data_IF_645087624526
#
_entry.id   IF_645087624526
#
_cell.length_a   1.000
_cell.length_b   1.000
_cell.length_c   1.000
_cell.angle_alpha   90.00
_cell.angle_beta   90.00
_cell.angle_gamma   90.00
#
_symmetry.space_group_name_H-M   'P 1'
#
loop_
_entity.id
_entity.type
_entity.pdbx_description
1 polymer ?
#
# COMPACT_ATOMS: atom_id res chain seq x y z
N UNK A 1 32.76 -22.92 8.38
CA UNK A 1 31.94 -21.77 8.06
C UNK A 1 31.89 -21.25 9.28
N UNK A 2 31.76 -20.40 10.18
CA UNK A 2 31.79 -20.08 11.46
C UNK A 2 30.10 -19.19 11.52
N UNK A 3 29.09 -20.36 12.27
CA UNK A 3 27.68 -19.81 12.58
C UNK A 3 27.76 -18.66 13.65
N UNK A 4 27.04 -17.64 13.30
CA UNK A 4 26.85 -16.24 13.81
C UNK A 4 25.64 -16.39 14.67
N UNK A 5 26.61 -16.22 15.87
CA UNK A 5 24.75 -16.30 16.98
C UNK A 5 23.72 -15.60 17.17
N UNK A 6 22.93 -15.65 17.83
CA UNK A 6 21.86 -15.11 18.28
C UNK A 6 21.74 -13.78 18.89
N UNK A 7 22.57 -13.86 18.82
CA UNK A 7 23.10 -12.28 19.99
C UNK A 7 23.67 -11.49 18.58
N UNK A 8 24.33 -11.80 18.29
CA UNK A 8 24.81 -10.37 16.54
C UNK A 8 23.94 -10.35 16.24
N UNK A 9 22.69 -11.09 15.27
CA UNK A 9 21.22 -11.01 14.97
C UNK A 9 20.50 -9.87 15.22
N UNK A 10 20.32 -9.82 16.59
CA UNK A 10 19.75 -8.86 17.76
C UNK A 10 20.39 -7.78 17.53
N UNK A 11 21.58 -7.27 17.60
CA UNK A 11 22.49 -6.32 17.66
C UNK A 11 22.46 -5.39 16.52
N UNK A 12 23.01 -6.25 15.52
CA UNK A 12 22.71 -5.89 13.64
C UNK A 12 20.99 -5.14 13.51
N UNK A 13 20.26 -5.66 13.81
CA UNK A 13 18.95 -5.42 13.61
C UNK A 13 18.60 -4.16 14.73
N UNK A 14 18.89 -3.81 15.67
CA UNK A 14 19.22 -2.98 16.57
C UNK A 14 19.83 -1.39 15.23
N UNK A 15 21.26 -2.12 15.41
CA UNK A 15 21.78 -0.80 14.58
C UNK A 15 21.26 -0.28 13.05
N UNK A 16 20.76 -1.32 12.46
CA UNK A 16 20.31 -0.79 11.40
C UNK A 16 19.23 -0.37 11.38
N UNK A 17 18.28 -0.28 12.36
CA UNK A 17 17.08 0.65 12.64
C UNK A 17 17.49 2.58 12.98
N UNK A 18 18.50 2.23 13.78
CA UNK A 18 18.95 3.74 14.48
C UNK A 18 19.76 4.13 13.50
N UNK A 19 20.36 3.43 12.81
CA UNK A 19 21.47 4.34 11.05
C UNK A 19 20.16 4.92 10.38
N UNK A 20 19.21 4.65 10.10
CA UNK A 20 17.86 5.12 9.31
C UNK A 20 16.96 6.22 9.97
N UNK A 21 17.09 6.44 11.34
CA UNK A 21 16.10 7.37 11.99
C UNK A 21 16.82 8.56 11.51
N UNK A 22 17.75 8.97 10.70
CA UNK A 22 18.04 10.80 10.24
C UNK A 22 18.54 10.97 9.18
N UNK A 23 17.60 9.89 7.69
CA UNK A 23 17.70 9.97 6.50
C UNK A 23 16.73 10.46 6.48
N UNK A 24 16.56 11.41 5.49
CA UNK A 24 15.42 11.59 4.30
C UNK A 24 14.49 10.83 3.19
N UNK A 25 13.64 9.89 3.54
CA UNK A 25 13.64 9.09 2.77
C UNK A 25 13.44 9.68 1.37
N UNK A 26 14.30 8.11 0.54
CA UNK A 26 14.50 8.40 -1.32
C UNK A 26 12.91 8.25 -1.81
N UNK A 27 12.67 9.25 -2.89
CA UNK A 27 11.60 9.47 -3.43
C UNK A 27 12.01 8.78 -4.74
N UNK A 28 11.01 8.73 -5.50
CA UNK A 28 11.12 8.46 -7.27
C UNK A 28 10.58 9.36 -7.57
N UNK A 29 11.36 9.57 -9.01
CA UNK A 29 10.50 10.57 -10.06
C UNK A 29 8.87 10.67 -9.37
N UNK A 30 8.27 12.10 -9.39
CA UNK A 30 7.16 12.02 -9.30
C UNK A 30 6.71 11.84 -7.65
N UNK A 31 7.45 11.79 -6.97
CA UNK A 31 7.64 11.84 -5.40
C UNK A 31 7.03 10.26 -5.18
N UNK A 32 6.87 9.71 -5.41
CA UNK A 32 6.42 7.85 -5.10
C UNK A 32 7.87 7.77 -3.85
N UNK A 33 7.81 7.13 -2.94
CA UNK A 33 8.55 6.37 -1.73
C UNK A 33 9.27 5.57 -2.26
N UNK A 34 10.91 5.21 -2.52
CA UNK A 34 11.35 4.10 -2.84
C UNK A 34 11.23 3.17 -1.45
N UNK A 35 10.62 2.52 -1.52
CA UNK A 35 10.98 1.48 -0.35
C UNK A 35 10.76 0.26 -0.87
N UNK A 36 11.94 -1.09 -0.32
CA UNK A 36 12.53 -2.44 -0.67
C UNK A 36 11.23 -2.90 -0.71
N UNK A 37 10.52 -4.04 -1.59
CA UNK A 37 10.20 -5.22 -1.76
C UNK A 37 9.84 -5.80 -0.23
N UNK A 38 8.64 -6.09 0.29
CA UNK A 38 9.00 -6.35 1.65
C UNK A 38 7.12 -7.16 2.01
N UNK A 39 7.23 -7.80 2.96
CA UNK A 39 5.73 -8.28 3.09
C UNK A 39 4.95 -7.86 4.81
N UNK A 40 4.35 -7.85 5.21
CA UNK A 40 3.46 -6.97 6.29
C UNK A 40 3.40 -5.89 6.51
N UNK A 41 2.95 -5.60 7.49
CA UNK A 41 2.93 -3.99 8.28
C UNK A 41 3.59 -2.79 8.38
N UNK A 42 4.72 -3.51 8.53
CA UNK A 42 5.91 -2.81 8.43
C UNK A 42 6.57 -1.43 7.39
N UNK A 43 7.15 -2.47 5.99
CA UNK A 43 7.36 -2.01 5.50
C UNK A 43 5.79 -1.40 4.80
N UNK A 44 5.02 -1.56 4.49
CA UNK A 44 3.51 -0.42 4.28
C UNK A 44 3.95 0.77 5.21
N UNK A 45 3.64 1.04 6.69
CA UNK A 45 4.61 1.64 7.42
C UNK A 45 4.79 2.52 6.98
N UNK A 46 6.72 2.11 6.77
CA UNK A 46 7.50 2.86 6.01
C UNK A 46 7.54 3.45 4.72
N UNK A 47 6.42 2.73 4.10
CA UNK A 47 5.92 3.76 2.76
C UNK A 47 5.13 4.77 3.33
N UNK A 48 4.15 4.92 4.27
CA UNK A 48 3.01 5.88 4.49
C UNK A 48 4.50 6.86 4.90
N UNK A 49 4.92 6.64 6.28
CA UNK A 49 6.02 7.47 6.75
C UNK A 49 6.67 8.52 5.27
N UNK A 50 7.10 7.93 4.29
CA UNK A 50 7.88 8.35 3.59
C UNK A 50 7.29 9.19 2.39
N UNK A 51 5.90 9.05 2.85
CA UNK A 51 4.70 9.89 1.62
C UNK A 51 5.74 11.31 2.55
N UNK A 52 4.95 12.13 0.87
CA UNK A 52 5.55 13.80 1.21
C UNK A 52 4.51 14.40 1.13
N UNK A 53 4.72 15.56 2.36
CA UNK A 53 3.75 16.26 2.99
C UNK A 53 2.45 15.56 3.38
N UNK A 54 1.27 16.55 2.70
CA UNK A 54 0.17 15.89 3.06
C UNK A 54 -0.46 14.72 2.46
N UNK A 55 0.41 14.21 1.45
CA UNK A 55 -0.01 12.50 1.01
C UNK A 55 0.50 11.31 2.21
N UNK A 56 1.22 11.71 3.26
CA UNK A 56 1.05 11.19 4.46
C UNK A 56 -0.02 11.24 5.48
N UNK A 57 -0.76 11.98 5.10
CA UNK A 57 -1.90 11.61 5.79
C UNK A 57 -2.81 10.67 5.08
N UNK A 58 -3.15 11.51 3.80
CA UNK A 58 -4.04 10.16 2.89
C UNK A 58 -3.15 9.11 3.14
N UNK A 59 -2.04 8.70 2.55
CA UNK A 59 -1.60 7.00 3.12
C UNK A 59 -1.75 6.38 4.39
N UNK A 60 -1.77 7.11 5.41
CA UNK A 60 -2.49 6.27 6.93
C UNK A 60 -4.17 6.25 6.75
N UNK A 61 -5.10 7.32 6.56
CA UNK A 61 -6.36 7.03 6.02
C UNK A 61 -6.72 6.06 5.35
N UNK A 62 -6.18 5.90 4.97
CA UNK A 62 -6.12 4.82 3.40
C UNK A 62 -6.30 3.35 3.89
N UNK A 63 -5.12 3.41 5.09
CA UNK A 63 -4.71 2.32 5.99
C UNK A 63 -5.48 1.85 7.09
N UNK A 64 -5.56 2.84 7.94
CA UNK A 64 -7.08 2.74 8.93
C UNK A 64 -8.11 2.18 8.21
N UNK A 65 -8.94 2.99 7.44
CA UNK A 65 -10.21 2.61 6.26
C UNK A 65 -10.28 1.06 5.64
N UNK A 66 -8.60 0.82 5.77
CA UNK A 66 -8.81 -0.83 5.05
C UNK A 66 -8.52 -1.46 6.07
N UNK A 67 -7.89 -1.48 7.02
CA UNK A 67 -7.45 -2.50 8.10
C UNK A 67 -9.10 -2.66 8.98
N UNK A 68 -9.58 -1.26 9.52
CA UNK A 68 -10.87 -1.36 10.19
C UNK A 68 -11.81 -2.25 9.40
N UNK A 69 -12.00 -2.34 7.85
CA UNK A 69 -12.94 -2.92 7.14
C UNK A 69 -13.08 -4.21 6.71
N UNK A 70 -11.46 -4.74 6.85
CA UNK A 70 -11.28 -6.20 6.13
C UNK A 70 -10.16 -6.55 7.44
N UNK A 71 -10.01 -6.71 8.23
CA UNK A 71 -9.95 -7.32 9.61
C UNK A 71 -8.36 -8.11 9.41
N UNK A 72 -9.10 -9.41 8.12
CA UNK A 72 -7.76 -10.35 7.73
C UNK A 72 -6.99 -9.82 6.41
N UNK A 73 -6.91 -8.30 6.47
CA UNK A 73 -6.10 -7.72 5.19
C UNK A 73 -4.70 -8.48 6.22
N UNK A 74 -4.18 -8.62 4.55
CA UNK A 74 -2.39 -8.94 4.42
C UNK A 74 -2.35 -7.60 3.13
N UNK A 75 -0.91 -7.20 3.84
CA UNK A 75 0.30 -6.25 3.17
C UNK A 75 1.20 -6.59 2.34
N UNK A 76 1.41 -5.92 1.81
CA UNK A 76 2.65 -5.97 1.07
C UNK A 76 3.61 -4.53 0.49
N UNK A 77 4.68 -4.32 0.06
CA UNK A 77 5.01 -3.69 -0.50
C UNK A 77 6.02 -4.14 -1.91
N UNK A 78 5.84 -3.69 -2.87
CA UNK A 78 5.45 -4.22 -4.20
C UNK A 78 5.85 -2.92 -5.34
N UNK A 79 7.44 -3.35 -6.41
CA UNK A 79 7.54 -2.72 -7.34
C UNK A 79 7.55 -0.64 -6.67
N UNK A 80 7.94 -0.70 -5.56
CA UNK A 80 7.48 0.71 -4.55
C UNK A 80 5.82 1.22 -4.60
N UNK A 81 5.36 0.50 -3.86
CA UNK A 81 3.59 0.71 -4.26
C UNK A 81 3.15 -0.32 -2.94
N UNK A 82 2.45 -0.04 -2.21
CA UNK A 82 1.49 -0.67 -1.27
C UNK A 82 0.50 -1.22 -1.71
N UNK A 83 0.32 -2.31 -1.48
CA UNK A 83 -0.64 -3.77 -1.37
C UNK A 83 -1.42 -4.05 -0.68
N UNK A 84 -2.65 -4.42 -0.77
CA UNK A 84 -3.64 -4.86 0.10
C UNK A 84 -4.50 -6.15 -0.36
N UNK A 85 -4.62 -7.54 0.44
CA UNK A 85 -5.01 -8.40 -0.30
C UNK A 85 -5.69 -9.20 1.21
N UNK A 86 -6.41 -10.22 0.48
CA UNK A 86 -6.78 -11.49 1.32
C UNK A 86 -5.90 -12.76 0.99
N UNK A 87 -5.72 -13.47 2.03
CA UNK A 87 -4.77 -14.86 1.59
C UNK A 87 -5.55 -15.68 0.85
N UNK A 88 -5.24 -16.17 -0.21
CA UNK A 88 -6.09 -17.40 -0.94
C UNK A 88 -7.24 -16.40 -1.43
N UNK A 89 -7.76 -15.31 -1.04
CA UNK A 89 -8.68 -14.10 -2.41
C UNK A 89 -8.02 -13.40 -3.64
N UNK A 90 -6.93 -13.10 -2.90
CA UNK A 90 -5.50 -12.29 -3.57
C UNK A 90 -5.74 -10.77 -3.31
N UNK A 91 -5.14 -10.04 -4.23
CA UNK A 91 -4.61 -8.33 -3.91
C UNK A 91 -6.02 -7.66 -4.30
N UNK A 92 -6.51 -6.91 -3.57
CA UNK A 92 -7.58 -6.28 -4.27
C UNK A 92 -7.66 -4.49 -4.12
N UNK A 93 -6.56 -3.84 -3.35
CA UNK A 93 -6.31 -2.40 -3.68
C UNK A 93 -4.66 -1.97 -3.38
N UNK A 94 -4.29 -1.66 -4.37
CA UNK A 94 -2.44 -0.58 -4.21
C UNK A 94 -2.90 0.76 -4.49
N UNK A 95 -1.87 1.55 -3.83
CA UNK A 95 -1.97 3.00 -4.44
C UNK A 95 -0.18 3.31 -4.53
N UNK A 96 -0.56 4.43 -5.34
CA UNK A 96 0.85 4.81 -5.75
C UNK A 96 1.17 6.53 -5.80
N UNK A 97 2.04 7.26 -5.30
CA UNK A 97 2.20 8.52 -5.19
C UNK A 97 2.49 9.02 -6.61
N UNK A 98 1.54 9.84 -6.70
CA UNK A 98 2.23 10.99 -7.97
C UNK A 98 2.46 12.31 -7.60
N UNK A 99 2.70 13.04 -8.30
CA UNK A 99 3.42 14.62 -7.91
C UNK A 99 2.05 15.43 -7.50
N UNK A 100 0.87 14.98 -8.08
CA UNK A 100 -0.13 15.78 -7.62
C UNK A 100 -1.81 15.38 -6.74
N UNK A 101 -1.15 13.92 -6.91
CA UNK A 101 -2.29 12.96 -6.32
C UNK A 101 -1.85 11.72 -5.83
N UNK A 102 -2.59 11.37 -4.97
CA UNK A 102 -2.37 9.63 -4.64
C UNK A 102 -3.64 8.55 -5.43
N UNK A 103 -3.23 7.86 -6.57
CA UNK A 103 -3.99 7.15 -7.26
C UNK A 103 -3.93 5.86 -6.28
N UNK A 104 -5.41 5.68 -5.97
CA UNK A 104 -6.01 4.64 -5.32
C UNK A 104 -6.44 3.80 -6.06
N UNK A 105 -5.93 2.35 -7.40
CA UNK A 105 -6.08 1.51 -7.80
C UNK A 105 -6.99 -0.19 -6.57
N UNK A 106 -8.25 0.08 -8.08
CA UNK A 106 -9.12 -1.45 -7.40
C UNK A 106 -8.50 -2.31 -8.52
N UNK A 107 -7.82 -3.55 -7.76
CA UNK A 107 -7.45 -4.48 -8.80
C UNK A 107 -8.81 -5.05 -9.65
N UNK A 108 -9.86 -5.35 -8.88
CA UNK A 108 -11.17 -5.85 -9.75
C UNK A 108 -12.09 -4.44 -9.69
N UNK A 109 -11.60 -3.15 -10.13
CA UNK A 109 -12.44 -2.01 -10.25
C UNK A 109 -13.44 -1.75 -11.07
N UNK A 110 -13.72 -2.58 -12.15
CA UNK A 110 -14.53 -2.95 -13.15
C UNK A 110 -15.63 -3.38 -12.81
N UNK A 111 -16.26 -4.17 -11.29
CA UNK A 111 -16.79 -4.54 -10.66
C UNK A 111 -17.59 -4.32 -9.75
N UNK A 112 -17.18 -2.89 -9.11
CA UNK A 112 -17.58 -1.67 -8.09
C UNK A 112 -18.88 -1.06 -8.51
N UNK A 113 -19.39 -0.71 -7.76
CA UNK A 113 -20.53 0.09 -7.89
C UNK A 113 -20.68 1.31 -6.88
N UNK A 114 -20.63 2.35 -7.08
CA UNK A 114 -20.36 2.74 -8.25
C UNK A 114 -18.98 2.66 -8.76
N UNK A 115 -18.46 2.91 -10.00
CA UNK A 115 -17.50 1.92 -10.38
C UNK A 115 -16.67 3.34 -10.84
N UNK A 116 -15.16 3.16 -10.24
CA UNK A 116 -14.26 4.23 -9.65
C UNK A 116 -13.76 4.87 -11.36
N UNK A 117 -13.66 6.02 -11.08
CA UNK A 117 -13.77 6.58 -12.32
C UNK A 117 -12.78 6.74 -13.63
N UNK A 118 -11.47 6.28 -12.92
CA UNK A 118 -9.83 6.22 -13.51
C UNK A 118 -10.27 4.72 -14.40
N UNK A 119 -10.28 4.94 -15.51
CA UNK A 119 -9.90 3.74 -16.86
C UNK A 119 -8.66 3.60 -17.47
N UNK A 120 -8.17 2.33 -18.00
CA UNK A 120 -6.88 2.15 -18.58
C UNK A 120 -6.80 1.09 -19.66
N UNK A 121 -5.74 0.61 -19.63
CA UNK A 121 -5.45 -0.80 -20.84
C UNK A 121 -5.73 -2.12 -20.56
N UNK A 122 -5.90 -2.22 -18.98
CA UNK A 122 -6.52 -3.26 -18.59
C UNK A 122 -8.08 -3.14 -18.19
N UNK A 123 -8.73 -4.56 -18.28
CA UNK A 123 -10.17 -4.01 -18.58
C UNK A 123 -10.88 -3.96 -17.11
N UNK A 124 -10.09 -4.60 -15.88
CA UNK A 124 -10.34 -5.07 -15.02
C UNK A 124 -10.04 -3.92 -13.74
N UNK A 125 -9.05 -3.27 -13.53
CA UNK A 125 -8.46 -1.90 -12.86
C UNK A 125 -9.53 -0.83 -12.87
N UNK A 126 -9.44 -0.36 -12.18
CA UNK A 126 -10.22 1.39 -11.81
C UNK A 126 -9.40 2.14 -11.10
N UNK A 127 -9.23 3.12 -10.88
CA UNK A 127 -8.86 4.13 -9.81
C UNK A 127 -9.53 5.01 -9.46
N UNK A 128 -9.40 5.71 -8.50
CA UNK A 128 -9.38 7.34 -8.02
C UNK A 128 -8.00 7.80 -7.57
N UNK A 129 -7.91 8.98 -8.61
CA UNK A 129 -7.04 9.95 -8.21
C UNK A 129 -7.19 11.14 -7.06
N UNK A 130 -6.33 11.00 -5.99
CA UNK A 130 -6.72 11.61 -4.40
C UNK A 130 -6.29 13.18 -4.72
N UNK A 131 -6.26 13.95 -4.83
CA UNK A 131 -6.52 15.70 -4.30
C UNK A 131 -5.88 15.65 -3.01
N UNK A 132 -5.20 16.59 -2.43
CA UNK A 132 -4.75 17.49 -1.44
C UNK A 132 -6.51 17.92 -0.74
N UNK A 133 -7.17 17.26 0.30
CA UNK A 133 -8.31 17.43 0.76
C UNK A 133 -9.64 16.51 0.20
N UNK A 134 -9.11 15.80 -0.63
CA UNK A 134 -10.63 15.26 -1.25
C UNK A 134 -10.84 13.31 -1.02
N UNK A 135 -10.21 13.49 -0.35
CA UNK A 135 -10.42 11.79 0.69
C UNK A 135 -12.14 11.97 0.77
N UNK A 136 -13.03 11.40 0.24
CA UNK A 136 -14.20 10.71 0.17
C UNK A 136 -14.80 9.26 0.92
N UNK A 137 -13.67 9.65 2.66
CA UNK A 137 -14.03 8.16 3.22
C UNK A 137 -15.09 7.01 3.02
N UNK A 138 -16.45 8.14 2.83
CA UNK A 138 -17.45 6.75 2.95
C UNK A 138 -17.41 6.42 1.90
N UNK A 139 -17.61 6.93 0.56
CA UNK A 139 -17.42 6.47 -1.27
C UNK A 139 -16.07 5.19 -1.10
N UNK A 140 -14.84 5.63 -0.19
CA UNK A 140 -13.59 4.96 -0.30
C UNK A 140 -14.15 3.44 0.62
N UNK A 141 -14.78 3.63 1.49
CA UNK A 141 -15.31 2.33 2.42
C UNK A 141 -15.91 1.44 1.65
N UNK A 142 -16.80 1.83 0.88
CA UNK A 142 -17.96 1.11 0.22
C UNK A 142 -16.78 0.47 -0.97
N UNK A 143 -16.03 0.86 -1.47
CA UNK A 143 -15.12 0.56 -2.17
C UNK A 143 -14.50 -1.18 -2.14
N UNK A 144 -13.69 -0.27 -0.64
CA UNK A 144 -12.53 -1.34 -0.20
C UNK A 144 -14.04 -2.46 0.22
N UNK A 145 -14.89 -2.11 0.53
CA UNK A 145 -15.76 -3.36 1.36
C UNK A 145 -16.15 -4.37 -0.34
N UNK A 146 -16.58 -4.33 -1.35
CA UNK A 146 -16.92 -4.43 -2.59
C UNK A 146 -15.51 -5.34 -2.88
N UNK A 147 -14.82 -4.77 -2.65
CA UNK A 147 -13.74 -5.11 -3.42
C UNK A 147 -12.44 -6.25 -2.93
N UNK A 148 -12.75 -5.65 -1.82
CA UNK A 148 -12.67 -7.09 -0.70
C UNK A 148 -13.64 -8.72 -1.20
N UNK A 149 -14.87 -8.39 -0.92
CA UNK A 149 -15.53 -9.38 -1.26
C UNK A 149 -15.51 -10.11 -2.64
N UNK A 150 -14.89 -9.98 -3.37
CA UNK A 150 -14.61 -10.25 -4.79
C UNK A 150 -13.33 -11.23 -4.86
N UNK A 151 -13.28 -11.92 -5.96
CA UNK A 151 -12.07 -12.28 -6.18
C UNK A 151 -10.97 -11.24 -6.61
N UNK A 152 -10.00 -11.44 -5.96
CA UNK A 152 -8.71 -10.26 -6.67
C UNK A 152 -7.95 -10.71 -7.00
N UNK A 153 -6.95 -9.63 -7.42
CA UNK A 153 -5.99 -10.16 -8.39
C UNK A 153 -4.71 -11.08 -8.07
N UNK A 154 -4.46 -11.94 -8.72
CA UNK A 154 -3.72 -13.45 -8.33
C UNK A 154 -2.05 -13.37 -8.24
N UNK A 155 -1.79 -11.95 -8.26
CA UNK A 155 -0.15 -12.15 -8.75
C UNK A 155 0.70 -11.69 -7.47
N UNK A 156 0.65 -12.22 -6.51
CA UNK A 156 2.19 -12.29 -5.76
C UNK A 156 2.85 -13.59 -4.91
N UNK A 157 2.81 -14.87 -5.94
CA UNK A 157 2.69 -16.09 -5.33
C UNK A 157 1.59 -16.41 -4.52
N UNK A 158 0.45 -16.04 -4.94
CA UNK A 158 -0.92 -16.14 -4.17
C UNK A 158 -0.30 -16.12 -2.41
N UNK A 159 0.28 -15.03 -1.70
CA UNK A 159 -0.58 -14.51 -0.40
C UNK A 159 -2.24 -14.87 -0.08
#
# INVERSE_FOLDING_TARGET
MPQKTTTDLKKNSRETAQENAGKKPVLLSGGNPQIPKGDGDAPVQAYIAAMPEWKSDVGRRLDDLIVNNVPEVRKAVRWNSPFYGIEGEGWFVSYHVLTRYVRVTFLNGALLSPVPPGSGKDEDSRWIDVYEGELDEEQMVEWIRQSAALPGWRGFNTL
#
